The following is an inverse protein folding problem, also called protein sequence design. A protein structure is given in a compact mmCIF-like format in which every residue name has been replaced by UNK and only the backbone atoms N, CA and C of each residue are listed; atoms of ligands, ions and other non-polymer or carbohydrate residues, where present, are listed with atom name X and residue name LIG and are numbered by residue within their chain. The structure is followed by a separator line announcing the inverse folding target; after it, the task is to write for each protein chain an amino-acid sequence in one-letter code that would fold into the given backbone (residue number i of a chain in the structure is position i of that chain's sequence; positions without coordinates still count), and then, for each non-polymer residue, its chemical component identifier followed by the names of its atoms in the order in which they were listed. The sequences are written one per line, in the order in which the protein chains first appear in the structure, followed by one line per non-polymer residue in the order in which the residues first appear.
data_IF_360564775901
#
_entry.id   IF_360564775901
#
_cell.length_a   1.000
_cell.length_b   1.000
_cell.length_c   1.000
_cell.angle_alpha   90.00
_cell.angle_beta   90.00
_cell.angle_gamma   90.00
#
_symmetry.space_group_name_H-M   'P 1'
#
loop_
_entity.id
_entity.type
_entity.pdbx_description
1 polymer ?
#
# COMPACT_ATOMS: atom_id res chain seq x y z
N UNK A 1 21.32 -3.19 17.52
CA UNK A 1 21.51 -4.37 16.27
C UNK A 1 20.41 -3.75 15.00
N UNK A 2 21.38 -3.35 14.04
CA UNK A 2 20.53 -2.58 13.05
C UNK A 2 20.04 -3.80 12.39
N UNK A 3 18.82 -3.48 12.61
CA UNK A 3 17.74 -4.33 11.70
C UNK A 3 17.89 -4.31 10.28
N UNK A 4 18.71 -5.00 9.83
CA UNK A 4 19.03 -5.43 8.09
C UNK A 4 17.55 -4.63 7.50
N UNK A 5 17.45 -3.51 6.59
CA UNK A 5 16.02 -3.20 5.70
C UNK A 5 16.15 -4.41 4.88
N UNK A 6 14.95 -4.83 4.81
CA UNK A 6 14.13 -6.04 3.65
C UNK A 6 14.54 -4.96 1.98
N UNK A 7 15.41 -5.66 1.79
CA UNK A 7 15.52 -5.65 0.17
C UNK A 7 14.74 -5.78 -0.59
N UNK A 8 13.89 -4.76 -1.34
CA UNK A 8 12.76 -5.53 -2.48
C UNK A 8 13.44 -5.49 -3.44
N UNK A 9 13.63 -6.40 -4.11
CA UNK A 9 14.10 -6.28 -6.01
C UNK A 9 13.30 -5.69 -7.11
N UNK A 10 13.56 -4.77 -7.70
CA UNK A 10 12.93 -3.96 -8.64
C UNK A 10 12.62 -4.78 -9.47
N UNK A 11 11.10 -4.48 -9.69
CA UNK A 11 10.64 -6.24 -10.96
C UNK A 11 10.08 -4.78 -11.56
N UNK A 12 10.30 -3.63 -12.34
CA UNK A 12 9.93 -3.03 -13.25
C UNK A 12 8.40 -2.01 -13.03
N UNK A 13 7.66 -2.18 -14.15
CA UNK A 13 6.78 -1.28 -13.59
C UNK A 13 5.40 -1.94 -14.28
N UNK A 14 4.11 -1.55 -13.81
CA UNK A 14 3.11 -2.66 -13.10
C UNK A 14 1.68 -1.95 -13.47
N UNK A 15 0.64 -2.47 -13.24
CA UNK A 15 -0.69 -1.83 -13.08
C UNK A 15 -1.58 -3.02 -12.66
N UNK A 16 -2.92 -2.30 -11.87
CA UNK A 16 -3.65 -3.27 -11.19
C UNK A 16 -4.54 -3.84 -11.79
N UNK A 17 -4.60 -5.34 -11.96
CA UNK A 17 -5.15 -6.07 -11.88
C UNK A 17 -6.81 -5.62 -12.05
N UNK A 18 -7.52 -5.02 -13.21
CA UNK A 18 -8.73 -5.32 -12.40
C UNK A 18 -9.74 -6.21 -13.70
N UNK A 19 -10.96 -7.18 -13.68
CA UNK A 19 -11.84 -7.66 -14.47
C UNK A 19 -12.26 -6.99 -15.50
N UNK A 20 -12.13 -5.89 -15.95
CA UNK A 20 -12.65 -5.00 -17.34
C UNK A 20 -11.01 -5.47 -18.10
N UNK A 21 -9.76 -5.59 -17.78
CA UNK A 21 -8.29 -5.70 -18.16
C UNK A 21 -8.40 -6.98 -18.70
N UNK A 22 -9.05 -7.63 -17.88
CA UNK A 22 -9.06 -9.53 -18.76
C UNK A 22 -9.04 -9.46 -20.30
N UNK A 23 -9.85 -9.46 -20.85
CA UNK A 23 -10.00 -9.87 -22.48
C UNK A 23 -8.82 -9.01 -22.90
N UNK A 24 -8.51 -8.19 -22.86
CA UNK A 24 -7.27 -7.61 -23.30
C UNK A 24 -5.79 -8.21 -23.17
N UNK A 25 -5.64 -8.28 -21.92
CA UNK A 25 -4.57 -9.14 -21.44
C UNK A 25 -4.36 -10.48 -21.68
N UNK A 26 -5.36 -11.15 -22.15
CA UNK A 26 -5.39 -12.43 -22.70
C UNK A 26 -5.50 -12.97 -24.08
N UNK A 27 -5.82 -11.51 -24.63
CA UNK A 27 -5.73 -11.66 -26.35
C UNK A 27 -4.28 -11.28 -26.40
N UNK A 28 -3.38 -10.00 -25.91
CA UNK A 28 -2.50 -9.48 -26.67
C UNK A 28 -1.37 -9.76 -25.64
N UNK A 29 -1.47 -10.13 -24.30
CA UNK A 29 -0.13 -10.26 -23.56
C UNK A 29 0.55 -8.93 -23.82
N UNK A 30 0.17 -7.82 -23.32
CA UNK A 30 0.66 -6.41 -23.42
C UNK A 30 2.13 -6.47 -22.49
N UNK A 31 3.31 -6.12 -22.78
CA UNK A 31 4.26 -5.76 -22.26
C UNK A 31 4.45 -5.00 -21.04
N UNK A 32 3.75 -5.38 -20.05
CA UNK A 32 3.30 -5.16 -18.61
C UNK A 32 5.01 -6.39 -17.82
N UNK A 33 5.32 -5.53 -16.92
CA UNK A 33 6.36 -6.31 -16.14
C UNK A 33 5.79 -7.33 -14.86
N UNK A 34 4.73 -6.77 -14.53
CA UNK A 34 3.91 -7.06 -13.37
C UNK A 34 2.40 -6.86 -12.85
N UNK A 35 1.62 -7.72 -12.14
CA UNK A 35 0.09 -6.98 -11.86
C UNK A 35 0.31 -6.58 -10.49
N UNK A 36 -0.91 -5.89 -10.04
CA UNK A 36 -1.20 -5.81 -8.00
C UNK A 36 -2.73 -6.66 -8.66
N UNK A 37 -3.09 -7.71 -7.33
CA UNK A 37 -4.26 -8.29 -7.41
C UNK A 37 -4.88 -7.26 -5.70
N UNK A 38 -6.02 -7.36 -5.75
CA UNK A 38 -6.31 -6.42 -4.31
C UNK A 38 -6.63 -8.29 -3.55
N UNK A 39 -6.16 -8.72 -2.30
CA UNK A 39 -5.66 -9.90 -2.05
C UNK A 39 -6.93 -10.85 -1.81
N UNK A 40 -8.42 -10.13 -1.21
CA UNK A 40 -9.64 -10.30 -0.70
C UNK A 40 -10.61 -10.68 -1.89
N UNK A 41 -9.86 -10.81 -3.10
CA UNK A 41 -10.46 -10.93 -4.16
C UNK A 41 -10.59 -12.08 -4.21
N UNK A 42 -9.29 -13.22 -3.95
CA UNK A 42 -9.12 -14.11 -4.14
C UNK A 42 -8.38 -15.14 -2.56
N UNK A 43 -8.54 -14.44 -1.57
CA UNK A 43 -9.05 -15.43 -0.86
C UNK A 43 -9.54 -16.49 -0.21
N UNK A 44 -11.00 -16.11 -0.85
CA UNK A 44 -12.42 -17.04 -0.17
C UNK A 44 -12.92 -17.68 -1.51
N UNK A 45 -12.22 -17.25 -2.60
CA UNK A 45 -12.79 -17.73 -3.98
C UNK A 45 -12.59 -18.87 -5.12
N UNK A 46 -13.91 -19.37 -5.95
CA UNK A 46 -13.42 -20.36 -6.61
C UNK A 46 -13.80 -19.97 -7.89
N UNK A 47 -13.52 -20.81 -8.88
CA UNK A 47 -14.05 -21.15 -10.05
C UNK A 47 -13.69 -20.14 -10.88
N UNK A 48 -14.25 -19.14 -11.38
CA UNK A 48 -13.86 -17.44 -12.68
C UNK A 48 -13.12 -16.84 -11.75
N UNK A 49 -12.65 -16.21 -10.53
CA UNK A 49 -11.63 -15.20 -10.40
C UNK A 49 -10.17 -16.12 -10.33
N UNK A 50 -10.44 -17.57 -9.86
CA UNK A 50 -9.26 -18.08 -9.79
C UNK A 50 -8.34 -18.81 -11.32
N UNK A 51 -9.41 -19.15 -11.91
CA UNK A 51 -9.11 -19.58 -13.06
C UNK A 51 -8.33 -18.85 -13.96
N UNK A 52 -9.10 -17.48 -13.94
CA UNK A 52 -8.30 -15.59 -14.31
C UNK A 52 -7.09 -15.89 -13.39
N UNK A 53 -6.85 -15.69 -12.22
CA UNK A 53 -5.60 -15.19 -11.75
C UNK A 53 -4.70 -16.50 -11.90
N UNK A 54 -4.67 -17.95 -12.48
CA UNK A 54 -4.05 -19.47 -12.37
C UNK A 54 -3.76 -18.56 -14.52
N UNK A 55 -4.50 -18.36 -14.95
CA UNK A 55 -4.27 -17.93 -16.51
C UNK A 55 -2.95 -16.48 -16.45
N UNK A 56 -3.17 -15.25 -15.12
CA UNK A 56 -2.31 -14.34 -14.93
C UNK A 56 -1.02 -14.49 -15.42
N UNK A 57 -0.97 -15.42 -13.94
CA UNK A 57 0.62 -15.72 -13.21
C UNK A 57 1.03 -16.90 -14.54
N UNK A 58 0.66 -17.65 -15.36
CA UNK A 58 1.29 -17.98 -16.42
C UNK A 58 2.27 -17.45 -17.06
N UNK A 59 1.96 -15.92 -17.00
CA UNK A 59 2.88 -15.13 -18.07
C UNK A 59 3.49 -13.85 -17.37
N UNK A 60 2.81 -13.43 -16.07
CA UNK A 60 3.39 -12.39 -15.38
C UNK A 60 3.73 -12.43 -14.09
N UNK A 61 4.31 -12.23 -13.14
CA UNK A 61 4.68 -12.08 -11.41
C UNK A 61 3.34 -11.44 -11.39
N UNK A 62 2.87 -11.33 -9.81
CA UNK A 62 1.52 -10.77 -9.37
C UNK A 62 2.23 -10.78 -7.79
N UNK A 63 1.70 -9.21 -7.54
CA UNK A 63 2.34 -8.70 -6.22
C UNK A 63 0.49 -8.17 -5.60
N UNK A 64 0.22 -8.86 -4.00
CA UNK A 64 -0.70 -8.80 -3.35
C UNK A 64 -0.75 -7.59 -2.92
N UNK A 65 -2.09 -7.04 -2.80
CA UNK A 65 -2.53 -5.63 -2.39
C UNK A 65 -3.35 -6.40 -1.49
N UNK A 66 -3.39 -5.58 -0.07
CA UNK A 66 -4.99 -5.79 1.11
C UNK A 66 -5.51 -4.86 0.88
N UNK A 67 -6.87 -4.45 1.46
CA UNK A 67 -7.38 -4.11 2.04
C UNK A 67 -8.09 -3.89 3.31
N UNK A 68 -7.77 -4.59 4.00
CA UNK A 68 -8.76 -5.44 4.98
C UNK A 68 -7.88 -5.87 6.70
N UNK A 69 -6.29 -5.79 6.28
CA UNK A 69 -5.57 -6.02 7.33
C UNK A 69 -6.17 -5.50 8.59
N UNK A 70 -6.33 -3.75 8.57
CA UNK A 70 -6.46 -3.16 9.88
C UNK A 70 -5.28 -2.96 10.71
N UNK A 71 -4.41 -2.71 10.41
CA UNK A 71 -3.38 -3.06 11.10
C UNK A 71 -3.50 -2.04 12.34
N UNK A 72 -4.05 -0.49 12.22
CA UNK A 72 -4.06 0.18 13.24
C UNK A 72 -4.94 0.12 13.85
N UNK A 73 -5.90 -1.16 14.07
CA UNK A 73 -6.82 -0.76 15.43
C UNK A 73 -6.35 -1.82 16.77
N UNK A 74 -6.98 -1.80 17.73
CA UNK A 74 -6.76 -2.39 18.70
C UNK A 74 -7.31 -3.68 19.02
N UNK A 75 -8.37 -4.30 18.01
CA UNK A 75 -8.83 -5.99 18.36
C UNK A 75 -7.83 -6.35 17.69
N UNK A 76 -7.48 -7.63 18.37
CA UNK A 76 -6.54 -8.59 18.02
C UNK A 76 -6.76 -9.05 16.25
N UNK A 77 -5.63 -9.30 16.34
CA UNK A 77 -5.51 -9.76 14.74
C UNK A 77 -6.08 -10.88 14.62
N UNK A 78 -6.97 -10.85 13.32
CA UNK A 78 -7.92 -11.80 12.73
C UNK A 78 -7.33 -12.89 12.12
N UNK A 79 -6.75 -14.20 12.66
CA UNK A 79 -6.17 -15.09 12.63
C UNK A 79 -7.07 -15.64 10.99
N UNK A 80 -7.97 -15.59 10.90
CA UNK A 80 -8.63 -16.55 9.82
C UNK A 80 -8.05 -15.68 8.54
N UNK A 81 -8.73 -14.09 8.68
CA UNK A 81 -7.64 -13.74 7.64
C UNK A 81 -6.17 -13.72 6.96
N UNK A 82 -5.75 -13.50 8.52
CA UNK A 82 -4.13 -13.76 8.20
C UNK A 82 -3.91 -15.59 7.51
N UNK A 83 -4.62 -16.40 7.68
CA UNK A 83 -4.51 -17.97 6.95
C UNK A 83 -5.17 -17.77 5.68
N UNK A 84 -5.78 -17.09 5.52
CA UNK A 84 -6.31 -17.03 3.47
C UNK A 84 -5.27 -16.40 3.48
N UNK A 85 -5.17 -15.37 4.05
CA UNK A 85 -3.82 -14.27 2.97
C UNK A 85 -2.31 -15.09 3.03
N UNK A 86 -1.81 -16.09 4.00
CA UNK A 86 -0.86 -17.16 3.80
C UNK A 86 -1.41 -18.23 2.89
N UNK A 87 -2.35 -18.60 2.78
CA UNK A 87 -2.52 -19.82 2.20
C UNK A 87 -2.58 -19.01 0.51
N UNK A 88 -3.26 -18.30 0.04
CA UNK A 88 -3.19 -17.11 -1.09
C UNK A 88 -1.34 -16.67 -1.11
N UNK A 89 -0.83 -16.04 -0.51
CA UNK A 89 0.41 -15.73 -0.64
C UNK A 89 1.38 -17.51 -1.26
N UNK A 90 1.13 -18.25 -0.21
CA UNK A 90 1.64 -19.25 -0.81
C UNK A 90 1.56 -20.06 -2.44
N UNK A 91 0.21 -19.80 -2.50
CA UNK A 91 -0.36 -20.36 -4.14
C UNK A 91 0.44 -18.75 -4.95
N UNK A 92 0.64 -17.66 -4.81
CA UNK A 92 0.80 -16.41 -5.83
C UNK A 92 2.46 -16.04 -6.07
N UNK A 93 2.95 -17.04 -4.99
CA UNK A 93 4.30 -16.66 -4.07
C UNK A 93 5.23 -15.05 -4.47
N UNK A 94 4.10 -14.41 -4.23
CA UNK A 94 4.05 -12.86 -4.88
C UNK A 94 6.14 -12.39 -4.27
N UNK A 95 6.16 -11.11 -5.02
CA UNK A 95 7.33 -10.27 -4.72
C UNK A 95 7.60 -9.73 -3.13
N UNK A 96 5.97 -9.38 -2.86
CA UNK A 96 5.88 -8.66 -1.27
C UNK A 96 4.77 -8.80 -1.75
N UNK A 97 4.20 -8.33 -0.29
CA UNK A 97 2.09 -8.62 0.48
C UNK A 97 2.29 -6.86 0.85
N UNK A 98 1.24 -6.27 0.36
CA UNK A 98 1.24 -4.87 0.92
C UNK A 98 -0.31 -4.72 1.62
N UNK A 99 0.06 -3.58 2.31
CA UNK A 99 -1.69 -3.45 3.17
C UNK A 99 -1.87 -1.67 3.74
N UNK A 100 -2.71 -1.38 3.58
CA UNK A 100 -2.65 0.24 3.88
C UNK A 100 -2.44 0.26 5.23
N UNK A 101 -2.06 1.53 5.92
CA UNK A 101 -2.05 1.79 7.31
C UNK A 101 -2.85 2.45 7.97
N UNK A 102 -4.03 2.01 8.10
CA UNK A 102 -5.11 2.39 8.61
C UNK A 102 -5.94 1.39 9.60
N UNK A 103 -7.07 2.18 9.70
CA UNK A 103 -7.68 0.88 10.18
C UNK A 103 -9.03 1.07 9.63
N UNK A 104 -9.83 0.46 9.06
CA UNK A 104 -10.95 -0.18 8.51
C UNK A 104 -11.86 -0.37 9.46
N UNK A 105 -12.05 -0.45 10.81
CA UNK A 105 -13.19 -0.41 12.14
C UNK A 105 -12.48 -0.54 13.45
N UNK A 106 -13.88 -0.95 14.55
CA UNK A 106 -13.56 -1.22 15.41
C UNK A 106 -14.89 -1.73 16.19
N UNK A 107 -14.53 -2.77 17.19
CA UNK A 107 -15.33 -3.63 17.50
C UNK A 107 -16.02 -4.51 16.44
N UNK A 108 -15.37 -5.01 15.98
CA UNK A 108 -15.82 -5.52 14.39
C UNK A 108 -16.97 -5.42 13.47
N UNK A 109 -16.98 -3.95 13.42
CA UNK A 109 -17.53 -3.10 12.63
C UNK A 109 -16.69 -2.96 11.25
N UNK A 110 -16.59 -3.54 10.55
CA UNK A 110 -16.09 -2.98 8.82
C UNK A 110 -16.71 -1.53 8.41
N UNK A 111 -15.71 -0.59 8.57
CA UNK A 111 -16.25 1.29 8.06
C UNK A 111 -16.25 1.06 6.34
N UNK A 112 -15.33 0.26 5.52
CA UNK A 112 -15.06 0.69 4.20
C UNK A 112 -14.17 1.90 3.52
N UNK A 113 -14.19 2.27 5.06
CA UNK A 113 -13.24 3.49 4.81
C UNK A 113 -12.05 3.67 5.29
N UNK A 114 -10.92 4.01 5.21
CA UNK A 114 -9.01 3.97 5.31
C UNK A 114 -9.24 5.00 6.50
N UNK A 115 -9.65 4.89 7.85
CA UNK A 115 -9.79 5.94 8.99
C UNK A 115 -7.85 6.22 9.15
N UNK A 116 -7.78 7.35 9.34
CA UNK A 116 -6.44 7.67 9.71
C UNK A 116 -6.55 7.13 11.52
N UNK A 117 -5.01 6.95 11.29
CA UNK A 117 -4.41 6.53 13.12
C UNK A 117 -3.96 7.78 13.58
N UNK A 118 -3.85 7.94 14.94
CA UNK A 118 -3.77 9.30 15.75
C UNK A 118 -2.27 8.54 16.07
N UNK A 119 -1.31 9.71 15.71
CA UNK A 119 0.35 9.75 15.54
C UNK A 119 0.56 9.97 17.31
N UNK A 120 0.68 8.90 17.44
CA UNK A 120 0.95 9.12 19.37
C UNK A 120 1.98 7.94 19.12
N UNK A 121 2.80 8.10 20.50
CA UNK A 121 3.96 6.77 21.02
C UNK A 121 3.14 6.02 21.22
N UNK A 122 2.42 5.90 21.54
CA UNK A 122 1.47 4.34 22.11
C UNK A 122 0.57 3.70 20.92
N UNK A 123 0.37 4.25 20.44
CA UNK A 123 -0.12 3.74 18.38
C UNK A 123 1.13 3.33 17.92
N UNK A 124 2.38 4.29 17.70
CA UNK A 124 3.21 3.39 16.97
C UNK A 124 4.06 2.42 17.74
N UNK A 125 3.42 2.25 19.06
CA UNK A 125 4.05 0.90 19.81
C UNK A 125 3.21 -0.34 19.56
N UNK A 126 1.70 0.18 19.67
CA UNK A 126 1.09 -0.54 19.20
C UNK A 126 0.96 -1.39 17.78
N UNK A 127 0.84 -0.94 16.59
CA UNK A 127 1.61 -1.12 15.22
C UNK A 127 2.39 -1.43 15.10
N UNK A 128 4.12 -1.15 15.30
CA UNK A 128 4.96 -1.82 15.51
C UNK A 128 4.98 -3.60 16.03
N UNK A 129 4.18 -3.58 16.66
CA UNK A 129 4.14 -4.97 17.48
C UNK A 129 2.87 -5.78 16.67
N UNK A 130 2.18 -5.36 16.14
CA UNK A 130 1.15 -6.27 15.51
C UNK A 130 2.34 -6.43 14.26
N UNK A 131 3.02 -5.43 13.41
CA UNK A 131 3.23 -5.40 12.17
C UNK A 131 4.27 -6.74 12.41
N UNK A 132 5.13 -6.71 13.31
CA UNK A 132 5.77 -7.60 13.93
C UNK A 132 5.43 -8.66 13.87
N UNK A 133 4.12 -9.70 14.56
CA UNK A 133 3.17 -10.46 14.80
C UNK A 133 2.83 -11.04 13.21
N UNK A 134 2.50 -9.83 12.57
CA UNK A 134 2.25 -10.52 10.82
C UNK A 134 3.41 -11.11 9.94
N UNK A 135 4.17 -10.45 10.10
CA UNK A 135 5.42 -11.21 9.05
C UNK A 135 5.63 -12.03 10.12
N UNK A 136 6.34 -12.49 11.66
CA UNK A 136 5.99 -13.72 11.91
C UNK A 136 5.26 -14.44 11.61
N UNK A 137 4.12 -14.63 11.41
CA UNK A 137 2.98 -15.37 11.11
C UNK A 137 3.27 -15.58 9.65
N UNK A 138 3.28 -14.60 8.75
CA UNK A 138 3.66 -14.71 7.37
C UNK A 138 5.20 -15.34 6.74
N UNK A 139 6.18 -15.03 7.94
CA UNK A 139 7.40 -15.52 7.49
C UNK A 139 8.11 -14.60 6.15
N UNK A 140 7.72 -13.45 6.42
CA UNK A 140 8.15 -12.64 5.68
C UNK A 140 7.89 -11.07 5.86
N UNK A 141 8.75 -9.89 5.76
CA UNK A 141 8.49 -8.70 5.34
C UNK A 141 7.45 -8.19 4.82
N UNK A 142 6.26 -7.71 5.42
CA UNK A 142 5.16 -6.82 4.59
C UNK A 142 5.24 -5.48 4.08
N UNK A 143 4.88 -4.71 3.12
CA UNK A 143 4.91 -3.51 3.02
C UNK A 143 3.81 -2.67 3.51
N UNK A 144 3.57 -1.73 4.08
CA UNK A 144 2.63 -0.42 4.32
C UNK A 144 2.62 0.69 3.67
N UNK A 145 1.58 0.70 3.12
CA UNK A 145 0.60 1.95 2.27
C UNK A 145 0.43 3.20 3.12
N UNK A 146 1.49 4.51 2.74
CA UNK A 146 0.11 5.61 3.01
C UNK A 146 -0.73 6.23 3.02
N UNK A 147 -1.51 6.28 3.87
CA UNK A 147 -2.98 6.74 3.22
C UNK A 147 -3.25 8.20 2.85
N UNK A 148 -4.35 8.16 1.81
CA UNK A 148 -4.71 9.84 1.93
C UNK A 148 -5.37 9.97 3.27
N UNK A 149 -5.12 11.39 3.75
CA UNK A 149 -5.47 11.59 5.15
C UNK A 149 -6.13 13.36 4.58
N UNK A 150 -7.46 13.28 5.53
CA UNK A 150 -8.36 14.54 5.78
C UNK A 150 -8.21 15.04 6.68
N UNK A 151 -8.13 14.42 8.07
CA UNK A 151 -8.54 15.19 9.69
C UNK A 151 -7.32 14.67 10.19
N UNK A 152 -7.31 15.29 11.17
CA UNK A 152 -5.80 15.19 12.22
C UNK A 152 -6.44 14.96 13.42
N UNK A 153 -6.06 14.13 14.03
CA UNK A 153 -6.18 14.29 15.53
C UNK A 153 -5.74 15.25 16.53
N UNK A 154 -5.73 16.03 17.18
CA UNK A 154 -5.46 16.64 18.00
C UNK A 154 -4.76 16.26 18.84
N UNK A 155 -4.81 14.86 19.18
CA UNK A 155 -3.88 14.41 20.13
C UNK A 155 -2.44 13.49 19.34
N UNK A 156 -2.40 13.94 18.37
CA UNK A 156 -1.35 13.38 17.52
C UNK A 156 0.30 14.37 18.04
N UNK A 157 1.46 13.24 18.41
CA UNK A 157 2.34 14.25 18.99
C UNK A 157 3.56 13.99 18.31
N UNK A 158 3.23 13.60 16.94
CA UNK A 158 4.11 13.46 15.78
C UNK A 158 3.79 14.24 14.41
N UNK A 159 4.48 14.11 13.36
CA UNK A 159 3.68 13.97 11.93
C UNK A 159 3.69 12.74 11.26
N UNK A 160 3.13 12.60 10.09
CA UNK A 160 2.52 11.58 9.38
C UNK A 160 3.58 10.82 8.82
N UNK A 161 4.49 11.59 8.40
CA UNK A 161 5.92 10.53 8.11
C UNK A 161 6.76 10.62 8.64
N UNK A 162 7.07 11.58 10.38
CA UNK A 162 7.63 10.92 11.55
C UNK A 162 7.04 9.58 12.07
N UNK A 163 5.87 9.51 11.81
CA UNK A 163 5.38 8.01 11.93
C UNK A 163 5.64 6.99 11.59
N UNK A 164 5.68 7.33 9.97
CA UNK A 164 6.06 6.30 9.04
C UNK A 164 6.93 5.93 8.73
N UNK A 165 8.16 6.75 9.43
CA UNK A 165 9.30 6.54 9.32
C UNK A 165 9.88 5.82 10.17
N UNK A 166 9.14 5.93 11.86
CA UNK A 166 9.51 5.67 12.70
C UNK A 166 9.00 3.81 12.73
N UNK A 167 7.55 4.08 12.27
CA UNK A 167 6.83 2.36 12.14
C UNK A 167 7.77 1.12 11.70
N UNK A 168 8.43 1.93 9.78
CA UNK A 168 8.70 1.37 9.50
C UNK A 168 10.21 0.70 9.73
N UNK A 169 11.18 1.64 9.96
CA UNK A 169 12.26 1.72 10.99
C UNK A 169 12.54 0.58 12.33
N UNK A 170 11.80 0.38 13.40
CA UNK A 170 10.97 -0.41 14.33
C UNK A 170 10.27 -1.72 14.20
N UNK A 171 9.60 -1.51 13.05
CA UNK A 171 8.91 -2.69 12.98
C UNK A 171 9.75 -3.66 11.69
N UNK A 172 10.89 -3.11 11.22
CA UNK A 172 11.32 -3.86 9.82
C UNK A 172 10.75 -3.38 8.53
N UNK A 173 8.99 -3.54 8.72
CA UNK A 173 8.63 -3.64 7.51
C UNK A 173 8.85 -2.69 6.46
N UNK A 174 8.51 -3.30 4.50
CA UNK A 174 8.87 -2.63 3.73
C UNK A 174 7.47 -1.35 3.73
N UNK A 175 7.98 0.29 3.02
CA UNK A 175 6.55 0.68 2.37
C UNK A 175 6.63 0.74 1.14
N UNK A 176 4.91 0.97 0.91
CA UNK A 176 4.39 1.54 -0.26
C UNK A 176 4.22 2.95 -0.35
N UNK A 177 4.93 3.93 -1.06
CA UNK A 177 4.79 5.14 -1.23
C UNK A 177 3.68 5.45 -2.45
N UNK A 178 2.35 5.71 -1.52
CA UNK A 178 1.78 6.24 -3.03
C UNK A 178 1.94 7.72 -2.42
N UNK A 179 2.39 8.53 -4.31
CA UNK A 179 2.80 9.27 -4.39
C UNK A 179 1.38 10.48 -4.82
N UNK A 180 0.24 10.53 -5.47
CA UNK A 180 -0.89 10.95 -5.15
C UNK A 180 -1.53 10.37 -3.87
N UNK A 181 -1.33 10.06 -2.69
CA UNK A 181 -1.65 10.33 -2.05
C UNK A 181 -0.80 11.21 -0.71
N UNK A 182 0.16 10.99 -1.12
CA UNK A 182 1.23 12.68 -0.22
C UNK A 182 0.71 13.71 -0.87
N UNK A 183 0.65 13.86 -2.40
CA UNK A 183 0.00 15.00 -2.86
C UNK A 183 -1.48 15.33 -2.22
N UNK A 184 -2.35 14.33 -2.02
CA UNK A 184 -3.71 14.38 -1.82
C UNK A 184 -3.92 15.25 -0.38
N UNK A 185 -3.04 14.24 0.67
CA UNK A 185 -2.79 14.78 2.04
C UNK A 185 -2.28 16.29 2.24
N UNK A 186 -0.92 16.20 1.61
CA UNK A 186 -0.44 17.68 1.57
C UNK A 186 -0.93 18.72 0.68
N UNK A 187 -2.03 18.55 0.15
CA UNK A 187 -2.44 19.82 -0.79
C UNK A 187 -4.60 20.04 0.37
N UNK A 188 -4.93 18.56 1.15
CA UNK A 188 -5.71 19.47 2.30
C UNK A 188 -5.25 19.83 3.25
N UNK A 189 -3.75 19.76 4.19
CA UNK A 189 -3.31 20.00 5.77
C UNK A 189 -2.39 20.86 5.45
N UNK A 190 -2.29 21.65 3.73
CA UNK A 190 -1.67 22.81 3.41
C UNK A 190 0.26 22.63 3.68
N UNK A 191 0.44 20.99 3.81
CA UNK A 191 1.67 20.60 4.05
C UNK A 191 2.70 20.70 2.54
N UNK A 192 4.29 20.64 2.92
CA UNK A 192 4.79 20.62 1.53
C UNK A 192 5.16 19.13 1.55
N UNK A 193 4.96 18.83 0.11
CA UNK A 193 4.77 17.17 -0.25
C UNK A 193 6.53 17.05 -0.35
N UNK A 194 7.29 17.81 -0.58
CA UNK A 194 8.90 17.56 -0.62
C UNK A 194 9.10 17.18 0.71
N UNK A 195 9.15 18.12 1.89
CA UNK A 195 9.32 17.91 3.42
C UNK A 195 8.93 16.63 3.64
N UNK A 196 7.70 16.27 3.26
CA UNK A 196 7.08 14.55 3.71
C UNK A 196 7.82 13.75 2.81
N UNK A 197 7.93 13.51 1.75
CA UNK A 197 9.17 12.30 1.06
C UNK A 197 10.62 12.50 1.53
N UNK A 198 11.28 13.58 1.28
CA UNK A 198 12.63 13.77 2.55
C UNK A 198 12.62 13.22 3.78
N UNK A 199 11.86 12.98 4.62
CA UNK A 199 11.76 12.64 5.64
C UNK A 199 11.60 10.96 5.77
N UNK A 200 10.79 10.34 4.99
CA UNK A 200 10.96 8.95 4.70
C UNK A 200 12.26 7.84 4.46
N UNK A 201 12.08 6.79 4.88
CA UNK A 201 13.26 6.26 4.84
C UNK A 201 12.52 5.24 3.14
N UNK A 202 13.18 5.91 2.29
CA UNK A 202 13.02 5.53 1.12
C UNK A 202 13.73 4.19 0.33
N UNK A 203 14.93 4.29 1.34
CA UNK A 203 15.66 2.44 1.16
C UNK A 203 15.06 1.35 1.65
N UNK A 204 14.10 1.45 1.70
CA UNK A 204 12.68 0.81 2.60
C UNK A 204 11.36 0.71 1.41
N UNK A 205 11.42 1.51 0.29
CA UNK A 205 10.42 1.60 -0.40
C UNK A 205 10.43 0.82 -1.64
N UNK A 206 9.43 -0.32 -1.84
CA UNK A 206 9.00 -1.41 -2.15
C UNK A 206 8.35 -1.48 -3.45
N UNK A 207 7.48 -0.71 -3.01
CA UNK A 207 6.68 -0.12 -4.74
C UNK A 207 6.05 1.31 -4.58
N UNK A 208 5.66 1.97 -5.43
CA UNK A 208 5.30 2.99 -5.77
C UNK A 208 4.34 3.35 -6.17
N UNK A 209 2.80 3.60 -6.18
CA UNK A 209 2.10 3.94 -6.83
C UNK A 209 2.22 5.28 -7.43
N UNK A 210 1.32 5.68 -8.61
CA UNK A 210 0.67 6.81 -9.43
C UNK A 210 -0.75 6.43 -9.38
N UNK A 211 -1.44 7.23 -9.16
CA UNK A 211 -3.20 7.52 -9.39
C UNK A 211 -3.60 9.22 -9.98
N UNK A 212 -4.73 9.69 -9.83
CA UNK A 212 -5.05 10.70 -10.61
C UNK A 212 -6.36 10.78 -9.21
N UNK A 213 -6.77 11.86 -8.97
CA UNK A 213 -7.71 12.71 -8.31
C UNK A 213 -9.11 13.76 -8.09
N UNK A 214 -9.71 13.36 -7.51
CA UNK A 214 -10.96 14.43 -7.91
C UNK A 214 -10.51 15.56 -6.61
N UNK A 215 -10.47 16.69 -7.67
CA UNK A 215 -10.34 18.22 -7.00
C UNK A 215 -11.78 18.87 -7.22
N UNK A 216 -12.30 19.07 -5.83
CA UNK A 216 -13.24 19.68 -5.05
C UNK A 216 -13.22 21.32 -5.02
N UNK A 217 -12.00 21.66 -5.62
CA UNK A 217 -12.08 23.09 -5.63
C UNK A 217 -10.78 23.29 -3.74
N UNK A 218 -11.92 22.89 -3.20
CA UNK A 218 -11.37 23.33 -0.99
C UNK A 218 -10.55 21.89 -0.48
N UNK A 219 -10.97 20.76 -1.29
CA UNK A 219 -10.23 19.94 -1.13
C UNK A 219 -10.03 18.70 -1.96
N UNK A 220 -8.97 18.30 -2.07
CA UNK A 220 -8.87 16.72 -3.46
C UNK A 220 -9.09 15.91 -2.19
N UNK A 221 -10.18 14.46 -3.53
CA UNK A 221 -10.94 13.33 -2.51
C UNK A 221 -10.03 12.44 -3.37
N UNK A 222 -9.38 11.93 -2.54
CA UNK A 222 -8.35 10.63 -3.66
C UNK A 222 -9.24 9.10 -4.09
N UNK A 223 -9.47 9.53 -5.39
CA UNK A 223 -10.62 8.27 -6.23
C UNK A 223 -9.91 7.89 -6.74
N UNK A 224 -8.89 7.84 -7.20
CA UNK A 224 -7.61 6.60 -8.15
C UNK A 224 -8.62 6.86 -9.77
N UNK A 225 -9.19 7.44 -10.05
CA UNK A 225 -10.87 7.48 -11.22
C UNK A 225 -9.97 8.36 -12.10
N UNK A 226 -8.99 8.87 -12.51
CA UNK A 226 -8.57 9.67 -13.55
C UNK A 226 -7.41 9.72 -14.03
N UNK A 227 -6.54 10.89 -15.40
CA UNK A 227 -4.63 10.39 -15.29
C UNK A 227 -4.22 11.04 -14.23
N UNK A 228 -3.21 10.89 -14.04
CA UNK A 228 -1.71 11.54 -13.12
C UNK A 228 -1.62 12.95 -13.62
N UNK A 229 -2.07 13.62 -12.70
CA UNK A 229 -0.98 15.05 -13.16
C UNK A 229 0.02 15.40 -13.25
N UNK A 230 0.23 16.73 -13.81
CA UNK A 230 1.53 17.04 -13.60
C UNK A 230 2.32 16.92 -12.66
N UNK A 231 1.76 17.61 -11.56
CA UNK A 231 2.24 18.04 -9.93
C UNK A 231 2.57 16.59 -9.80
N UNK A 232 1.55 15.41 -9.89
CA UNK A 232 1.68 14.42 -8.96
C UNK A 232 2.94 13.69 -9.76
N UNK A 233 2.90 13.57 -11.22
CA UNK A 233 4.30 13.30 -12.28
C UNK A 233 5.24 13.91 -11.65
N UNK A 234 5.28 15.59 -11.09
CA UNK A 234 6.76 15.99 -11.07
C UNK A 234 7.01 15.58 -9.02
N UNK A 235 6.02 15.34 -8.66
CA UNK A 235 6.27 14.78 -6.80
C UNK A 235 7.12 13.49 -7.11
N UNK A 236 6.68 12.15 -8.41
CA UNK A 236 6.91 11.38 -8.38
C UNK A 236 8.90 11.35 -9.17
N UNK A 237 8.56 11.87 -9.80
CA UNK A 237 10.23 12.46 -10.55
C UNK A 237 11.18 12.66 -9.47
N UNK A 238 10.47 13.39 -8.17
CA UNK A 238 11.09 13.97 -6.87
C UNK A 238 11.59 12.99 -6.15
N UNK A 239 10.81 12.24 -5.98
CA UNK A 239 10.85 10.87 -4.80
C UNK A 239 11.53 9.52 -5.60
N UNK A 240 11.50 9.32 -6.87
CA UNK A 240 12.64 8.72 -7.62
C UNK A 240 14.35 9.09 -7.81
N UNK A 241 14.64 10.94 -7.43
CA UNK A 241 15.69 11.53 -8.10
C UNK A 241 16.34 11.28 -6.20
N UNK A 242 15.50 10.52 -5.31
CA UNK A 242 16.13 10.37 -4.11
C UNK A 242 16.19 9.34 -3.78
N UNK A 243 15.25 7.85 -3.80
CA UNK A 243 15.25 6.75 -3.70
C UNK A 243 16.09 6.25 -4.99
N UNK A 244 16.00 6.70 -6.08
CA UNK A 244 16.63 5.46 -7.44
C UNK A 244 15.53 4.62 -7.62
N UNK A 245 15.60 4.13 -8.82
CA UNK A 245 14.67 3.27 -9.10
C UNK A 245 13.86 2.18 -8.25
N UNK A 246 12.89 2.19 -8.00
CA UNK A 246 12.01 1.92 -7.58
C UNK A 246 10.63 1.02 -8.61
N UNK A 247 10.10 0.06 -8.25
CA UNK A 247 8.74 -0.62 -8.78
C UNK A 247 7.45 0.53 -8.63
N UNK A 248 6.81 0.31 -9.82
CA UNK A 248 6.49 1.99 -9.53
C UNK A 248 4.59 0.89 -10.61
N UNK A 249 3.47 1.24 -9.96
CA UNK A 249 2.75 0.82 -10.77
C UNK A 249 1.92 2.21 -11.23
N UNK A 250 0.70 2.59 -11.98
CA UNK A 250 -0.05 3.23 -12.25
C UNK A 250 -1.28 2.81 -11.75
N UNK A 251 -1.74 3.00 -10.51
CA UNK A 251 -3.09 2.91 -10.21
C UNK A 251 -4.29 3.46 -11.18
N UNK A 252 -5.24 2.52 -11.39
CA UNK A 252 -7.02 3.18 -11.98
C UNK A 252 -7.86 2.57 -11.52
N UNK A 253 -8.96 2.88 -10.94
CA UNK A 253 -9.96 2.17 -10.26
C UNK A 253 -11.16 2.26 -11.71
#
# INVERSE_FOLDING_TARGET
MSVNSPKFERIGFGMGLRPSHYPFIFENKPPLDWFEIISENFMDTGGRPVRKLEQILEDYPVVMHGVSLSIGTVDPLNSDYLQKLKTLASWVNPPWISDHLCWTGIAHKNTHDLLPVPYTEEALKNIVTRIRQVQDFLERPIVLENPSTYLEFTSSTMTEWEFIARMAQESGCGLLLDVNNVYVSCYNHRWDPKTYIDALPLDRVAQIHLAGHTNKGTHIIDTHDDHVIDEVWALYRYAISKAGPVSTMVEWD
#
